data_IF_448840486784
#
_entry.id   IF_448840486784
#
_cell.length_a   1.000
_cell.length_b   1.000
_cell.length_c   1.000
_cell.angle_alpha   90.00
_cell.angle_beta   90.00
_cell.angle_gamma   90.00
#
_symmetry.space_group_name_H-M   'P 1'
#
loop_
_entity.id
_entity.type
_entity.pdbx_description
1 polymer ?
#
# COMPACT_ATOMS: atom_id res chain seq x y z
N UNK A 1 2.03 31.39 -8.39
CA UNK A 1 1.04 30.49 -8.23
C UNK A 1 -0.27 31.14 -9.38
N UNK A 2 -0.87 32.14 -9.64
CA UNK A 2 -1.68 32.45 -10.38
C UNK A 2 -1.90 31.84 -11.93
N UNK A 3 -0.64 31.53 -12.35
CA UNK A 3 -0.23 31.50 -13.66
C UNK A 3 -0.43 29.86 -13.75
N UNK A 4 0.08 28.83 -12.58
CA UNK A 4 -0.01 28.12 -12.32
C UNK A 4 -1.80 27.42 -12.35
N UNK A 5 -2.57 28.12 -11.44
CA UNK A 5 -3.61 27.79 -11.41
C UNK A 5 -4.64 27.77 -12.43
N UNK A 6 -4.36 29.69 -13.20
CA UNK A 6 -4.55 29.86 -14.75
C UNK A 6 -5.31 28.39 -16.14
N UNK A 7 -3.48 27.95 -15.63
CA UNK A 7 -3.29 26.56 -16.16
C UNK A 7 -4.11 25.20 -15.95
N UNK A 8 -3.90 25.23 -14.96
CA UNK A 8 -4.70 23.98 -14.25
C UNK A 8 -6.31 23.93 -14.39
N UNK A 9 -6.62 25.59 -14.05
CA UNK A 9 -8.13 25.11 -14.57
C UNK A 9 -8.58 25.16 -16.04
N UNK A 10 -7.63 25.35 -17.23
CA UNK A 10 -8.03 24.71 -18.47
C UNK A 10 -8.02 23.21 -18.29
N UNK A 11 -7.79 22.66 -17.30
CA UNK A 11 -8.20 21.00 -17.34
C UNK A 11 -9.58 20.59 -17.62
N UNK A 12 -9.88 19.53 -18.64
CA UNK A 12 -11.10 19.11 -18.57
C UNK A 12 -11.18 17.47 -18.72
N UNK A 13 -12.27 17.29 -17.41
CA UNK A 13 -12.38 15.72 -17.03
C UNK A 13 -12.43 15.01 -17.89
N UNK A 14 -12.30 13.97 -18.72
CA UNK A 14 -12.56 12.69 -19.75
C UNK A 14 -12.90 11.85 -19.03
N UNK A 15 -13.63 10.76 -19.66
CA UNK A 15 -13.97 9.56 -19.29
C UNK A 15 -12.52 8.55 -19.76
N UNK A 16 -11.82 8.42 -19.18
CA UNK A 16 -10.60 7.07 -18.89
C UNK A 16 -10.69 5.92 -18.56
N UNK A 17 -10.31 4.15 -19.13
CA UNK A 17 -11.04 3.40 -18.75
C UNK A 17 -10.17 3.30 -17.64
N UNK A 18 -10.17 2.60 -16.79
CA UNK A 18 -9.92 1.65 -15.20
C UNK A 18 -8.48 1.42 -15.87
N UNK A 19 -7.98 1.00 -16.27
CA UNK A 19 -6.64 0.42 -16.92
C UNK A 19 -5.77 1.59 -16.71
N UNK A 20 -5.89 2.65 -16.82
CA UNK A 20 -5.30 3.95 -16.46
C UNK A 20 -5.22 4.51 -14.80
N UNK A 21 -5.69 3.70 -14.11
CA UNK A 21 -5.49 4.03 -12.89
C UNK A 21 -3.49 3.05 -12.72
N UNK A 22 -2.87 4.03 -11.35
CA UNK A 22 -1.94 3.05 -10.89
C UNK A 22 -1.98 3.58 -9.52
N UNK A 23 -2.40 2.56 -8.51
CA UNK A 23 -2.89 2.41 -7.36
C UNK A 23 -1.46 2.29 -6.53
N UNK A 24 -1.29 3.51 -5.53
CA UNK A 24 -0.17 3.11 -4.45
C UNK A 24 -1.17 2.55 -3.39
N UNK A 25 -0.39 1.41 -2.90
CA UNK A 25 -1.33 0.87 -1.56
C UNK A 25 -0.12 1.25 -0.35
N UNK A 26 -0.41 1.68 0.64
CA UNK A 26 0.30 2.51 1.99
C UNK A 26 -0.53 1.83 2.89
N UNK A 27 0.05 1.58 4.02
CA UNK A 27 -0.42 1.94 5.43
C UNK A 27 0.37 2.29 6.58
N UNK A 28 -0.20 3.15 7.32
CA UNK A 28 0.58 3.41 8.83
C UNK A 28 -0.53 4.22 9.98
N UNK A 29 0.24 4.31 10.78
CA UNK A 29 -0.95 3.84 12.01
C UNK A 29 -1.37 2.92 12.26
N UNK A 30 -0.86 1.37 11.59
CA UNK A 30 -1.37 0.21 11.81
C UNK A 30 -1.55 -0.25 13.22
N UNK A 31 -2.74 -1.17 12.93
CA UNK A 31 -3.32 -1.97 14.64
C UNK A 31 -3.31 -3.53 14.58
N UNK A 32 -3.84 -3.75 15.55
CA UNK A 32 -4.11 -5.05 15.61
C UNK A 32 -4.94 -6.02 14.04
N UNK A 33 -6.42 -5.09 13.92
CA UNK A 33 -7.19 -5.15 13.17
C UNK A 33 -6.81 -4.81 11.29
N UNK A 34 -5.78 -4.33 11.36
CA UNK A 34 -5.10 -3.71 10.40
C UNK A 34 -5.00 -4.73 9.05
N UNK A 35 -4.31 -5.80 9.52
CA UNK A 35 -4.38 -7.33 8.90
C UNK A 35 -5.03 -8.12 8.56
N UNK A 36 -6.26 -7.97 9.49
CA UNK A 36 -7.75 -8.66 9.40
C UNK A 36 -8.72 -7.89 8.60
N UNK A 37 -8.87 -6.89 8.44
CA UNK A 37 -9.68 -5.87 7.90
C UNK A 37 -9.13 -5.22 6.38
N UNK A 38 -8.89 -3.76 7.29
CA UNK A 38 -8.53 -3.11 5.90
C UNK A 38 -7.35 -3.38 4.83
N UNK A 39 -6.38 -4.53 5.40
CA UNK A 39 -5.41 -4.65 4.12
C UNK A 39 -5.93 -5.81 3.40
N UNK A 40 -6.31 -6.72 4.03
CA UNK A 40 -6.88 -7.66 3.00
C UNK A 40 -8.10 -7.20 2.30
N UNK A 41 -9.16 -5.94 2.95
CA UNK A 41 -9.96 -5.57 1.76
C UNK A 41 -9.59 -4.57 0.75
N UNK A 42 -8.19 -4.00 0.73
CA UNK A 42 -7.51 -3.41 -0.20
C UNK A 42 -6.40 -4.15 -1.50
N UNK A 43 -6.06 -5.74 -0.33
CA UNK A 43 -6.16 -6.94 -1.40
C UNK A 43 -7.18 -7.22 -2.57
N UNK A 44 -7.87 -7.17 -2.33
CA UNK A 44 -8.87 -8.06 -2.91
C UNK A 44 -9.59 -6.66 -3.88
N UNK A 45 -9.34 -5.62 -3.45
CA UNK A 45 -9.90 -4.27 -4.54
C UNK A 45 -8.31 -3.63 -5.53
N UNK A 46 -7.39 -4.10 -5.15
CA UNK A 46 -5.89 -4.29 -5.68
C UNK A 46 -6.15 -5.63 -7.26
N UNK A 47 -6.70 -6.66 -6.53
CA UNK A 47 -6.93 -7.69 -7.62
C UNK A 47 -8.18 -7.31 -8.66
N UNK A 48 -9.08 -7.28 -8.23
CA UNK A 48 -10.03 -6.03 -9.16
C UNK A 48 -9.35 -5.08 -9.61
N UNK A 49 -8.93 -4.15 -9.57
CA UNK A 49 -7.68 -3.43 -10.50
C UNK A 49 -6.73 -4.07 -11.35
N UNK A 50 -6.04 -5.05 -10.95
CA UNK A 50 -5.68 -5.78 -11.72
C UNK A 50 -6.03 -6.15 -13.04
N UNK A 51 -7.56 -7.09 -12.54
CA UNK A 51 -8.25 -7.68 -13.01
C UNK A 51 -8.82 -6.62 -14.83
N UNK A 52 -9.11 -6.04 -14.09
CA UNK A 52 -9.51 -4.47 -15.04
C UNK A 52 -8.49 -3.86 -16.26
N UNK A 53 -7.02 -4.72 -15.57
CA UNK A 53 -5.62 -3.76 -16.47
C UNK A 53 -4.97 -2.73 -15.70
N UNK A 54 -5.78 -2.32 -14.43
CA UNK A 54 -5.20 -1.13 -13.65
C UNK A 54 -3.25 -1.87 -13.42
N UNK A 55 -2.62 -1.08 -12.45
CA UNK A 55 -1.35 -1.20 -11.91
C UNK A 55 -1.87 -1.05 -10.02
N UNK A 56 -1.56 -1.88 -9.27
CA UNK A 56 -1.23 -2.04 -7.87
C UNK A 56 0.23 -1.94 -7.62
N UNK A 57 0.78 -1.31 -6.46
CA UNK A 57 2.51 -0.75 -6.38
C UNK A 57 2.55 -1.33 -4.90
N UNK A 58 2.69 -2.43 -4.65
CA UNK A 58 3.31 -2.43 -3.12
C UNK A 58 4.69 -1.61 -2.65
N UNK A 59 5.13 -1.09 -1.75
CA UNK A 59 6.40 -0.70 -1.59
C UNK A 59 6.67 -1.12 0.24
N UNK A 60 8.06 -0.26 0.40
CA UNK A 60 8.66 -0.34 1.96
C UNK A 60 9.08 -1.71 2.20
N UNK A 61 10.10 -1.83 1.74
CA UNK A 61 10.74 -3.64 1.43
C UNK A 61 11.12 -3.67 2.78
N UNK A 62 11.32 -2.73 3.90
CA UNK A 62 11.48 -3.24 5.35
C UNK A 62 10.40 -3.49 5.89
N UNK A 63 9.42 -2.88 5.17
CA UNK A 63 8.11 -3.88 5.79
C UNK A 63 7.55 -5.07 5.25
N UNK A 64 8.12 -5.91 4.49
CA UNK A 64 7.82 -7.29 3.84
C UNK A 64 8.42 -7.93 4.81
N UNK A 65 9.94 -7.60 5.18
CA UNK A 65 10.68 -8.76 5.67
C UNK A 65 10.09 -9.72 6.72
N UNK A 66 10.28 -10.78 6.46
CA UNK A 66 9.86 -12.20 7.50
C UNK A 66 8.36 -12.48 6.09
N UNK A 67 7.50 -11.89 5.60
CA UNK A 67 6.54 -12.23 5.14
C UNK A 67 7.05 -12.30 3.01
N UNK A 68 8.40 -11.83 2.85
CA UNK A 68 8.76 -11.66 1.11
C UNK A 68 8.47 -13.14 0.85
N UNK A 69 8.54 -14.22 0.90
CA UNK A 69 8.07 -15.51 0.90
C UNK A 69 6.69 -15.46 -0.15
N UNK A 70 6.12 -14.82 0.41
CA UNK A 70 4.38 -14.57 -0.21
C UNK A 70 4.40 -13.97 -1.49
N UNK A 71 5.48 -13.22 -1.86
CA UNK A 71 5.88 -12.24 -2.62
C UNK A 71 6.46 -13.14 -4.19
N UNK A 72 7.47 -13.77 -2.95
CA UNK A 72 8.49 -14.63 -4.07
C UNK A 72 7.57 -15.97 -4.99
N UNK A 73 6.75 -16.45 -4.08
CA UNK A 73 5.80 -17.69 -4.50
C UNK A 73 4.86 -17.13 -5.70
N UNK A 74 4.67 -15.43 -5.66
CA UNK A 74 3.76 -15.78 -6.71
C UNK A 74 4.33 -14.50 -7.79
N UNK A 75 5.71 -14.56 -7.66
CA UNK A 75 6.85 -13.78 -8.44
C UNK A 75 6.44 -14.24 -10.24
N UNK A 76 5.93 -13.91 -11.51
CA UNK A 76 5.84 -13.86 -12.85
C UNK A 76 6.94 -14.99 -12.62
N UNK A 77 8.57 -14.77 -12.41
CA UNK A 77 9.21 -15.74 -12.90
C UNK A 77 10.39 -15.42 -12.16
N UNK A 78 11.79 -16.35 -12.30
CA UNK A 78 12.65 -16.42 -11.58
C UNK A 78 13.40 -15.36 -11.13
N UNK A 79 13.56 -14.34 -12.64
CA UNK A 79 14.43 -12.65 -12.63
C UNK A 79 13.45 -11.69 -11.36
N UNK A 80 12.28 -11.77 -11.52
CA UNK A 80 11.28 -11.22 -10.70
C UNK A 80 11.68 -11.22 -9.35
N UNK A 81 11.54 -12.94 -9.13
CA UNK A 81 11.69 -13.57 -7.60
C UNK A 81 13.18 -12.98 -6.96
N UNK A 82 14.70 -12.68 -7.87
CA UNK A 82 16.21 -12.73 -7.53
C UNK A 82 15.60 -11.27 -7.41
N UNK A 83 15.42 -9.90 -8.41
CA UNK A 83 15.26 -9.29 -8.09
C UNK A 83 14.76 -8.40 -6.66
N UNK A 84 13.67 -9.58 -6.08
CA UNK A 84 13.25 -8.84 -4.57
C UNK A 84 14.15 -9.37 -3.85
N UNK A 85 14.70 -10.18 -3.87
CA UNK A 85 15.75 -10.74 -2.92
C UNK A 85 17.00 -9.63 -3.33
N UNK A 86 17.28 -9.35 -4.19
CA UNK A 86 18.57 -8.22 -3.95
C UNK A 86 18.28 -7.24 -3.52
N UNK A 87 16.86 -6.43 -3.13
CA UNK A 87 16.21 -5.47 -2.45
C UNK A 87 16.46 -5.64 -0.91
N UNK A 88 15.84 -6.90 -0.79
CA UNK A 88 15.92 -7.05 0.77
C UNK A 88 17.38 -7.51 0.89
N UNK A 89 18.48 -8.36 0.24
CA UNK A 89 19.92 -8.28 0.69
C UNK A 89 20.59 -6.91 0.86
N UNK A 90 19.85 -5.84 0.01
CA UNK A 90 20.48 -4.16 -0.24
C UNK A 90 20.20 -3.83 1.42
N UNK A 91 18.88 -4.12 1.55
CA UNK A 91 18.61 -3.36 3.04
C UNK A 91 19.38 -4.25 4.31
N UNK A 92 19.56 -5.08 4.18
CA UNK A 92 19.92 -5.72 5.21
C UNK A 92 21.59 -5.32 5.85
N UNK A 93 22.34 -5.55 4.15
CA UNK A 93 23.31 -4.88 4.31
C UNK A 93 24.12 -3.19 4.49
N UNK A 94 22.49 -2.82 4.63
CA UNK A 94 22.30 -1.28 4.56
C UNK A 94 22.33 -1.08 5.93
N UNK A 95 21.56 -1.48 6.35
CA UNK A 95 21.15 -1.49 7.79
C UNK A 95 21.87 -2.02 9.34
N UNK A 96 22.91 -3.21 8.63
CA UNK A 96 23.95 -3.94 9.26
C UNK A 96 25.36 -2.78 9.20
N UNK A 97 25.16 -1.90 8.35
CA UNK A 97 26.46 -0.87 8.06
C UNK A 97 26.10 0.19 9.56
N UNK A 98 24.52 0.39 9.53
CA UNK A 98 24.75 1.75 10.77
C UNK A 98 24.64 0.84 12.25
N UNK A 99 24.69 -0.50 12.77
CA UNK A 99 24.76 -0.90 13.63
C UNK A 99 22.91 -1.75 14.03
N UNK A 100 22.17 -1.67 12.91
CA UNK A 100 20.66 -2.01 13.10
C UNK A 100 20.25 -2.88 12.27
N UNK A 101 19.14 -3.03 12.83
CA UNK A 101 18.42 -4.60 11.83
C UNK A 101 17.24 -4.37 11.15
N UNK A 102 16.65 -4.91 9.99
CA UNK A 102 15.04 -4.87 10.26
C UNK A 102 14.43 -4.85 11.19
N UNK A 103 14.75 -5.75 12.06
CA UNK A 103 13.57 -6.43 13.30
C UNK A 103 13.55 -5.49 13.81
N UNK A 104 12.39 -4.02 13.52
CA UNK A 104 12.80 -3.30 14.47
C UNK A 104 11.10 -2.09 14.50
N UNK A 105 10.59 -3.01 13.95
CA UNK A 105 9.11 -3.12 13.53
C UNK A 105 8.36 -4.10 14.49
N UNK A 106 6.79 -3.70 14.74
CA UNK A 106 6.35 -2.89 14.94
C UNK A 106 6.59 -1.67 15.80
N UNK A 107 6.23 -0.14 15.43
CA UNK A 107 6.64 0.82 16.20
C UNK A 107 5.92 0.58 17.57
N UNK A 108 6.34 1.67 18.48
CA UNK A 108 5.93 1.86 19.74
C UNK A 108 4.04 1.96 20.02
N UNK A 109 4.05 2.70 18.87
CA UNK A 109 2.91 3.16 18.67
C UNK A 109 1.51 1.99 17.61
N UNK A 110 2.37 0.86 17.49
CA UNK A 110 1.79 0.09 16.91
C UNK A 110 1.40 -1.10 17.49
N UNK A 111 2.03 -1.18 18.55
CA UNK A 111 2.63 -2.24 19.63
C UNK A 111 1.23 -1.89 20.46
N UNK A 112 1.22 -0.59 20.83
CA UNK A 112 0.24 -0.11 21.58
C UNK A 112 -1.68 -0.40 20.60
N UNK A 113 -1.07 -0.30 19.24
CA UNK A 113 -2.49 -0.98 18.88
C UNK A 113 -2.76 -1.79 18.70
N UNK A 114 -2.19 -3.08 19.14
CA UNK A 114 -2.13 -4.45 19.44
C UNK A 114 -0.83 -5.26 18.65
N UNK A 115 -0.73 -4.77 17.67
CA UNK A 115 0.50 -5.70 17.19
C UNK A 115 1.70 -6.01 17.82
N UNK A 116 2.37 -7.41 17.67
CA UNK A 116 3.07 -8.23 18.60
C UNK A 116 4.41 -7.94 18.08
N UNK A 117 4.39 -8.99 16.86
CA UNK A 117 5.53 -9.04 16.08
C UNK A 117 5.92 -8.24 14.58
N UNK A 118 7.34 -8.43 14.18
CA UNK A 118 7.22 -8.23 13.01
C UNK A 118 6.76 -8.81 11.89
N UNK A 119 6.36 -10.16 11.69
CA UNK A 119 6.25 -11.25 11.16
C UNK A 119 4.89 -10.77 11.12
N UNK A 120 4.22 -10.18 12.10
CA UNK A 120 2.23 -10.54 11.90
C UNK A 120 2.54 -8.63 11.38
N UNK A 121 3.11 -7.69 11.90
CA UNK A 121 3.31 -6.19 10.96
C UNK A 121 3.56 -6.81 9.36
N UNK A 122 4.01 -7.77 8.81
CA UNK A 122 4.72 -7.83 7.40
C UNK A 122 3.35 -8.59 6.63
N UNK A 123 3.08 -9.68 7.05
CA UNK A 123 1.92 -10.36 7.05
C UNK A 123 0.74 -9.38 6.29
N UNK A 124 0.69 -8.54 7.40
CA UNK A 124 -0.54 -7.50 7.12
C UNK A 124 -0.10 -6.45 5.98
N UNK A 125 0.97 -6.04 5.62
CA UNK A 125 1.29 -5.10 4.79
C UNK A 125 1.36 -5.70 3.57
N UNK A 126 2.06 -6.73 3.58
CA UNK A 126 1.92 -8.11 2.42
C UNK A 126 0.09 -8.66 1.52
N UNK A 127 -0.83 -8.46 2.59
CA UNK A 127 -1.83 -8.06 2.50
C UNK A 127 -2.66 -7.48 1.54
N UNK A 128 -2.13 -5.99 1.45
CA UNK A 128 -2.90 -5.15 0.59
C UNK A 128 -2.57 -5.17 -1.03
N UNK A 129 -1.53 -6.18 -1.20
CA UNK A 129 -1.34 -6.76 -2.49
C UNK A 129 -2.07 -7.58 -3.37
N UNK A 130 -3.20 -8.15 -2.55
CA UNK A 130 -4.22 -9.27 -3.03
C UNK A 130 -3.34 -10.65 -3.23
N UNK A 131 -3.87 -11.03 -4.51
CA UNK A 131 -3.31 -12.62 -4.96
C UNK A 131 -2.50 -12.49 -5.89
N UNK A 132 -2.81 -11.58 -6.70
CA UNK A 132 -2.06 -11.69 -8.77
C UNK A 132 -0.90 -11.20 -8.71
N UNK A 133 -0.21 -12.20 -9.82
CA UNK A 133 1.19 -12.41 -9.76
C UNK A 133 1.82 -11.20 -9.54
N UNK A 134 2.90 -11.01 -8.85
CA UNK A 134 4.15 -10.53 -8.92
C UNK A 134 4.63 -9.82 -10.72
N UNK A 135 4.28 -8.75 -11.08
CA UNK A 135 5.20 -8.85 -12.46
C UNK A 135 6.02 -8.13 -12.52
N UNK A 136 6.93 -7.11 -11.31
CA UNK A 136 7.87 -6.46 -11.71
C UNK A 136 8.18 -5.65 -10.28
N UNK A 137 9.78 -5.38 -10.23
CA UNK A 137 10.66 -5.05 -8.97
C UNK A 137 11.38 -3.69 -9.50
N UNK A 138 10.40 -2.38 -9.11
CA UNK A 138 11.17 -1.36 -9.42
C UNK A 138 11.97 -0.57 -8.17
N UNK A 139 13.16 0.42 -8.91
CA UNK A 139 13.55 0.94 -7.93
C UNK A 139 13.20 2.49 -7.51
N UNK A 140 13.12 2.91 -6.01
CA UNK A 140 12.61 4.07 -5.68
C UNK A 140 12.33 5.10 -7.04
N UNK A 141 11.42 5.49 -6.95
CA UNK A 141 10.88 6.34 -8.36
C UNK A 141 10.79 6.37 -9.23
N UNK A 142 11.67 4.89 -9.67
CA UNK A 142 11.12 4.35 -11.07
C UNK A 142 9.95 4.31 -11.63
N UNK A 143 10.40 4.96 -13.23
CA UNK A 143 8.56 5.02 -13.75
C UNK A 143 8.44 3.16 -13.75
N UNK A 144 6.54 3.05 -14.26
CA UNK A 144 6.18 1.63 -13.53
C UNK A 144 6.00 1.72 -15.24
N UNK A 145 6.14 0.15 -15.87
CA UNK A 145 5.91 0.48 -17.32
C UNK A 145 5.23 -0.88 -17.52
N UNK A 146 5.19 -1.55 -16.42
CA UNK A 146 4.03 -2.82 -16.58
C UNK A 146 2.40 -2.75 -16.08
N UNK A 147 2.21 -3.41 -16.27
CA UNK A 147 0.84 -3.38 -15.71
C UNK A 147 0.60 -4.45 -14.82
N UNK A 148 -0.59 -4.92 -14.13
CA UNK A 148 -0.41 -5.49 -12.69
C UNK A 148 -0.08 -5.16 -11.62
N UNK A 149 -0.05 -6.29 -10.68
CA UNK A 149 0.88 -5.98 -9.22
C UNK A 149 2.25 -5.63 -9.52
N UNK A 150 2.91 -5.19 -8.85
CA UNK A 150 4.15 -4.54 -9.10
C UNK A 150 4.82 -3.82 -7.67
N UNK A 151 6.09 -4.54 -7.53
CA UNK A 151 6.55 -3.99 -6.00
C UNK A 151 7.77 -2.56 -5.99
N UNK A 152 7.78 -1.60 -6.19
CA UNK A 152 8.67 -0.78 -5.36
C UNK A 152 9.98 -0.91 -4.36
N UNK A 153 11.15 -0.19 -4.33
CA UNK A 153 11.38 -0.57 -3.42
C UNK A 153 11.51 1.02 -2.57
N UNK A 154 11.69 1.18 -1.49
CA UNK A 154 11.09 2.25 -0.71
C UNK A 154 11.44 2.16 1.20
N UNK A 155 11.80 2.68 1.37
CA UNK A 155 12.11 2.71 3.21
C UNK A 155 10.37 2.39 3.59
N UNK A 156 10.63 2.05 4.93
CA UNK A 156 9.40 1.90 5.23
C UNK A 156 8.74 2.82 6.27
N UNK A 157 8.79 3.72 5.14
CA UNK A 157 8.26 5.32 5.86
C UNK A 157 7.11 6.56 5.03
N UNK A 158 5.85 6.51 5.29
CA UNK A 158 4.74 6.66 4.83
C UNK A 158 5.20 8.12 3.85
N UNK A 159 5.35 8.76 4.39
CA UNK A 159 5.95 10.54 3.23
C UNK A 159 6.71 10.05 1.91
N UNK A 160 8.08 8.97 2.48
CA UNK A 160 9.13 8.92 1.61
C UNK A 160 8.44 7.88 0.68
N UNK A 161 8.01 7.21 1.19
CA UNK A 161 7.21 5.42 0.46
C UNK A 161 6.27 6.06 -0.92
N UNK A 162 4.70 6.97 -0.27
CA UNK A 162 4.30 7.35 -0.87
C UNK A 162 4.48 8.07 -2.42
N UNK A 163 5.75 9.04 -1.91
CA UNK A 163 6.09 9.88 -2.99
C UNK A 163 6.80 9.50 -3.68
N UNK A 164 7.73 7.93 -3.50
CA UNK A 164 8.21 7.16 -4.68
C UNK A 164 7.38 6.76 -5.62
N UNK A 165 6.17 5.69 -4.81
CA UNK A 165 4.91 5.74 -5.69
C UNK A 165 4.62 6.57 -6.48
N UNK A 166 4.29 7.49 -6.67
CA UNK A 166 3.74 9.06 -7.26
C UNK A 166 4.85 9.16 -8.58
N UNK A 167 5.83 9.01 -7.87
CA UNK A 167 7.34 9.25 -9.02
C UNK A 167 6.96 8.11 -9.68
N UNK A 168 6.93 7.19 -9.36
CA UNK A 168 6.95 5.79 -9.85
C UNK A 168 5.44 6.31 -11.19
N UNK A 169 4.53 7.14 -10.93
CA UNK A 169 3.49 6.62 -11.88
C UNK A 169 2.18 6.85 -11.25
N UNK A 170 2.23 6.24 -9.51
CA UNK A 170 0.50 6.54 -8.93
C UNK A 170 0.49 7.43 -9.10
N UNK A 171 -0.89 7.22 -9.18
CA UNK A 171 -2.03 8.65 -10.01
C UNK A 171 -3.44 8.50 -8.47
N UNK A 172 -3.51 7.64 -8.17
CA UNK A 172 -4.23 7.48 -6.61
C UNK A 172 -3.03 6.76 -5.54
N UNK A 173 -3.40 7.13 -3.75
CA UNK A 173 -2.89 6.45 -2.99
C UNK A 173 -4.21 5.71 -2.44
N UNK A 174 -3.97 4.64 -1.22
CA UNK A 174 -4.65 3.72 -0.78
C UNK A 174 -4.05 3.62 0.53
N UNK A 175 -4.98 4.15 1.48
CA UNK A 175 -3.67 4.08 2.98
C UNK A 175 -4.66 3.59 3.91
N UNK A 176 -4.40 2.39 4.33
CA UNK A 176 -4.96 1.68 5.60
C UNK A 176 -4.41 2.75 7.13
N UNK A 177 -5.22 2.41 7.56
CA UNK A 177 -4.82 2.92 9.21
C UNK A 177 -6.04 2.56 10.33
N UNK A 178 -5.37 2.18 11.32
CA UNK A 178 -6.03 1.38 12.80
C UNK A 178 -6.00 2.59 13.54
N UNK A 179 -5.20 3.33 13.53
CA UNK A 179 -5.08 4.43 14.97
C UNK A 179 -5.13 6.21 14.29
N UNK A 180 -5.45 5.98 12.99
CA UNK A 180 -5.64 7.68 12.11
C UNK A 180 -4.28 7.79 11.51
N UNK A 181 -4.20 8.86 10.40
CA UNK A 181 -3.07 9.41 10.05
C UNK A 181 -3.01 10.42 9.39
N UNK A 182 -2.57 12.11 9.84
CA UNK A 182 -2.74 13.25 8.99
C UNK A 182 -1.92 12.74 7.25
N UNK A 183 -1.20 12.14 7.14
CA UNK A 183 -0.88 11.98 5.42
C UNK A 183 -2.25 12.35 4.46
N UNK A 184 -1.67 13.30 3.64
CA UNK A 184 -2.41 12.88 2.52
C UNK A 184 -1.36 13.83 1.29
N UNK A 185 -1.58 13.35 0.42
CA UNK A 185 -0.33 13.44 -0.82
C UNK A 185 -1.38 14.48 -1.50
N UNK A 186 -0.34 15.86 -2.06
CA UNK A 186 -1.18 16.96 -2.86
C UNK A 186 -0.93 16.42 -3.97
N UNK A 187 0.25 15.92 -4.91
CA UNK A 187 -0.07 15.46 -6.40
C UNK A 187 -0.58 14.35 -7.18
N UNK A 188 -1.01 13.53 -6.02
CA UNK A 188 -2.37 12.46 -5.78
C UNK A 188 -3.08 12.42 -5.00
N UNK A 189 -4.31 12.25 -5.11
CA UNK A 189 -5.48 11.80 -4.25
C UNK A 189 -5.14 10.27 -3.29
N UNK A 190 -5.47 10.76 -2.32
CA UNK A 190 -5.46 9.42 -1.27
C UNK A 190 -6.84 9.19 -0.58
N UNK A 191 -6.97 7.92 -0.79
CA UNK A 191 -8.30 7.45 -0.10
C UNK A 191 -7.58 6.88 1.55
N UNK A 192 -8.59 7.03 2.14
CA UNK A 192 -7.87 6.34 3.87
C UNK A 192 -9.60 5.53 3.80
N UNK A 193 -8.63 4.25 4.96
CA UNK A 193 -9.15 3.65 4.86
C UNK A 193 -9.18 2.54 6.51
N UNK A 194 -10.32 3.05 7.19
CA UNK A 194 -10.28 2.47 8.76
C UNK A 194 -10.62 1.11 8.92
N UNK A 195 -9.41 0.58 9.50
CA UNK A 195 -9.24 -1.02 9.57
C UNK A 195 -10.55 -1.36 10.88
N UNK A 196 -10.73 -0.62 12.13
CA UNK A 196 -11.90 -0.32 13.13
C UNK A 196 -13.02 0.55 12.87
N UNK A 197 -14.16 0.21 13.54
CA UNK A 197 -15.50 1.34 14.32
C UNK A 197 -14.70 2.22 15.03
N UNK A 198 -14.06 2.21 15.95
CA UNK A 198 -13.88 3.10 16.66
C UNK A 198 -13.16 4.04 15.82
N UNK A 199 -12.16 3.68 15.33
CA UNK A 199 -11.25 5.21 14.26
C UNK A 199 -12.47 5.68 13.74
N UNK A 200 -13.34 4.85 12.56
CA UNK A 200 -14.11 5.11 11.47
C UNK A 200 -15.11 6.50 12.00
N UNK A 201 -15.44 6.16 13.22
CA UNK A 201 -16.84 7.35 14.42
C UNK A 201 -15.83 8.49 14.73
N UNK A 202 -14.27 8.65 15.18
CA UNK A 202 -13.68 9.50 15.69
C UNK A 202 -12.97 10.21 14.40
N UNK A 203 -12.67 9.53 13.43
CA UNK A 203 -12.39 10.45 11.90
C UNK A 203 -13.08 10.31 11.14
N UNK A 204 -14.71 10.80 10.74
CA UNK A 204 -15.17 9.97 10.00
C UNK A 204 -15.25 11.85 9.10
N UNK A 205 -14.91 12.24 9.55
CA UNK A 205 -14.14 13.22 8.26
C UNK A 205 -13.39 13.01 7.33
N UNK A 206 -12.03 12.30 7.76
CA UNK A 206 -10.64 12.30 7.52
C UNK A 206 -11.21 10.87 6.89
N UNK A 207 -11.76 9.83 7.01
CA UNK A 207 -11.71 8.44 6.52
C UNK A 207 -13.05 8.23 5.51
N UNK A 208 -12.57 7.26 4.34
CA UNK A 208 -13.00 7.38 3.33
C UNK A 208 -14.00 6.28 3.54
N UNK A 209 -13.43 5.11 3.82
CA UNK A 209 -13.84 4.23 4.17
C UNK A 209 -13.77 3.30 4.99
N UNK A 210 -14.67 2.92 6.35
CA UNK A 210 -14.66 1.74 7.05
C UNK A 210 -14.70 0.25 6.26
N UNK A 211 -13.58 -0.49 6.90
CA UNK A 211 -13.75 -1.80 6.61
C UNK A 211 -14.11 -2.44 7.92
N UNK A 212 -14.25 -2.24 8.96
CA UNK A 212 -14.53 -2.34 10.05
C UNK A 212 -16.01 -3.38 9.82
N UNK A 213 -16.70 -3.46 9.11
CA UNK A 213 -18.00 -4.40 9.42
C UNK A 213 -17.51 -5.88 9.05
N UNK A 214 -16.15 -5.96 8.39
CA UNK A 214 -15.62 -7.56 8.54
C UNK A 214 -15.33 -7.91 9.38
N UNK A 215 -15.53 -7.67 10.53
CA UNK A 215 -15.56 -8.51 11.66
C UNK A 215 -16.91 -8.69 12.37
N UNK A 216 -17.71 -8.11 11.77
CA UNK A 216 -19.12 -8.25 12.13
C UNK A 216 -19.76 -9.19 10.65
N UNK A 217 -18.99 -9.82 10.04
CA UNK A 217 -19.13 -11.48 9.24
C UNK A 217 -19.46 -10.37 7.55
N UNK A 218 -19.37 -8.99 7.31
CA UNK A 218 -19.07 -8.89 5.75
C UNK A 218 -17.73 -9.54 5.29
N UNK A 219 -17.66 -10.14 3.92
CA UNK A 219 -16.68 -10.82 3.52
C UNK A 219 -15.23 -10.09 2.64
N UNK A 220 -14.02 -10.01 2.91
CA UNK A 220 -13.14 -9.43 2.36
C UNK A 220 -13.61 -8.86 0.90
N UNK A 221 -14.41 -9.95 -0.13
CA UNK A 221 -14.31 -9.79 -0.98
C UNK A 221 -15.64 -8.65 -1.63
N UNK A 222 -16.50 -8.53 -0.60
CA UNK A 222 -17.46 -7.42 -0.74
C UNK A 222 -17.16 -6.24 -0.11
N UNK A 223 -16.02 -6.28 0.89
CA UNK A 223 -15.43 -4.53 1.34
C UNK A 223 -14.42 -4.37 0.06
N UNK A 224 -13.50 -5.35 -0.65
CA UNK A 224 -12.66 -4.79 -1.47
C UNK A 224 -13.58 -4.51 -2.76
N UNK A 225 -14.72 -4.87 -3.38
CA UNK A 225 -15.58 -4.37 -4.26
C UNK A 225 -16.14 -3.24 -3.71
N UNK A 226 -16.52 -2.65 -2.65
CA UNK A 226 -16.46 -1.58 -2.00
C UNK A 226 -15.76 -0.05 -2.16
N UNK A 227 -14.54 -0.82 -2.13
CA UNK A 227 -13.55 0.03 -2.02
C UNK A 227 -12.86 0.58 -3.84
N UNK A 228 -13.42 -0.58 -4.34
CA UNK A 228 -12.85 -0.58 -6.27
C UNK A 228 -14.14 0.43 -6.43
N UNK A 229 -15.23 0.46 -5.86
CA UNK A 229 -15.97 1.40 -7.07
C UNK A 229 -16.40 3.10 -6.01
N UNK A 230 -15.54 2.74 -4.76
CA UNK A 230 -15.55 4.55 -4.40
C UNK A 230 -14.06 5.12 -5.37
#
# INVERSE_FOLDING_TARGET
VQELVQEANQARRKTAPVSALTLGLQCGGSDGWSGVTANPALGAASDLLVAHGGTAILSETPEIYGAEYLLLQRAKNGEVAQALKDRLTWWEDYVGKHGASLDNNPSPGNKAGGLTTILEKSLGAVAKSGSTPLNGIYRYGQAITEKGFVFMDSPGYDPCSATGQIASGANLIAFTTGRGSVFGSKPSPCLKLASNQALARHMDEDMDIDCSPILSGESIEAAGARIFEA
#
